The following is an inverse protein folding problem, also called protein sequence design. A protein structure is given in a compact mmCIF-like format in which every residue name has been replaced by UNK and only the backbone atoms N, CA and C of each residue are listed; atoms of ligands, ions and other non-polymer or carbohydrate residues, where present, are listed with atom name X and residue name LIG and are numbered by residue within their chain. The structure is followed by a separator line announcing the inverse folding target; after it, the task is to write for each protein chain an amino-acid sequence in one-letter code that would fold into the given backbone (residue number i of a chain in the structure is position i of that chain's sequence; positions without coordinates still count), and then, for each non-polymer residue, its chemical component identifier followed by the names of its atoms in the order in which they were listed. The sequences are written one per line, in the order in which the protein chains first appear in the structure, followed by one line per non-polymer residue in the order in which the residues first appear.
data_IF_373374280142
#
_entry.id   IF_373374280142
#
_cell.length_a   1.000
_cell.length_b   1.000
_cell.length_c   1.000
_cell.angle_alpha   90.00
_cell.angle_beta   90.00
_cell.angle_gamma   90.00
#
_symmetry.space_group_name_H-M   'P 1'
#
loop_
_entity.id
_entity.type
_entity.pdbx_description
1 polymer ?
#
# COMPACT_ATOMS: atom_id res chain seq x y z
N UNK A 1 6.64 -4.60 -18.29
CA UNK A 1 6.10 -3.22 -17.29
C UNK A 1 6.65 -3.59 -16.12
N UNK A 2 7.69 -1.89 -16.00
CA UNK A 2 8.03 -1.79 -14.92
C UNK A 2 7.22 -0.96 -14.07
N UNK A 3 6.86 -1.42 -12.81
CA UNK A 3 5.64 -0.95 -11.89
C UNK A 3 6.81 0.29 -11.07
N UNK A 4 6.18 1.36 -12.08
CA UNK A 4 6.59 2.63 -11.12
C UNK A 4 5.84 2.90 -9.82
N UNK A 5 5.04 2.86 -8.99
CA UNK A 5 4.54 3.16 -7.97
C UNK A 5 4.82 4.28 -6.89
N UNK A 6 4.18 4.75 -6.50
CA UNK A 6 4.39 6.07 -5.44
C UNK A 6 3.35 6.13 -4.63
N UNK A 7 3.15 5.30 -3.11
CA UNK A 7 2.09 5.86 -2.21
C UNK A 7 1.67 6.64 -1.56
N UNK A 8 1.04 7.38 -2.04
CA UNK A 8 1.21 8.80 -0.87
C UNK A 8 0.13 8.45 0.20
N UNK A 9 1.35 8.85 1.38
CA UNK A 9 1.21 8.20 2.77
C UNK A 9 0.92 9.54 3.71
N UNK A 10 -0.41 9.87 4.45
CA UNK A 10 -1.48 8.40 4.54
C UNK A 10 -2.88 9.53 5.06
N UNK A 11 -4.16 8.28 4.55
CA UNK A 11 -5.16 8.30 5.10
C UNK A 11 -4.93 7.18 6.90
N UNK A 12 -4.98 8.45 7.38
CA UNK A 12 -5.16 7.35 9.11
C UNK A 12 -6.08 7.48 9.80
N UNK A 13 -6.72 7.37 9.10
CA UNK A 13 -8.21 7.47 9.71
C UNK A 13 -9.40 7.16 8.73
N UNK A 14 -10.10 6.74 8.63
CA UNK A 14 -11.25 6.63 7.36
C UNK A 14 -12.89 6.80 7.66
N UNK A 15 -12.71 6.44 9.13
CA UNK A 15 -14.08 6.48 9.81
C UNK A 15 -14.93 8.20 9.93
N UNK A 16 -13.52 8.32 10.58
CA UNK A 16 -13.56 10.12 10.87
C UNK A 16 -12.64 10.11 9.94
N UNK A 17 -12.67 11.02 8.51
CA UNK A 17 -11.53 10.75 8.07
C UNK A 17 -10.51 11.59 8.32
N UNK A 18 -9.35 11.31 8.49
CA UNK A 18 -8.19 12.08 8.51
C UNK A 18 -6.97 11.82 7.69
N UNK A 19 -5.97 12.82 6.83
CA UNK A 19 -5.07 13.10 6.44
C UNK A 19 -4.07 13.41 6.78
N UNK A 20 -3.08 12.83 6.54
CA UNK A 20 -1.86 13.45 7.02
C UNK A 20 -0.41 13.10 6.03
N UNK A 21 0.09 14.30 5.73
CA UNK A 21 1.02 14.13 4.73
C UNK A 21 2.53 15.16 5.12
N UNK A 22 2.38 14.77 6.18
CA UNK A 22 3.23 15.90 7.25
C UNK A 22 2.73 17.55 6.90
N UNK A 23 4.58 17.70 6.56
CA UNK A 23 5.06 19.24 6.04
C UNK A 23 3.85 19.43 5.14
N UNK A 24 3.66 18.54 4.05
CA UNK A 24 2.78 19.07 2.73
C UNK A 24 1.51 19.38 3.03
N UNK A 25 0.94 19.05 4.48
CA UNK A 25 -0.28 19.18 5.06
C UNK A 25 -0.55 20.37 5.44
N UNK A 26 0.43 21.26 5.72
CA UNK A 26 0.48 22.86 6.34
C UNK A 26 0.75 23.70 5.48
N UNK A 27 0.44 23.70 4.08
CA UNK A 27 0.13 24.28 3.20
C UNK A 27 -1.25 24.01 2.38
N UNK A 28 -1.78 23.08 3.25
CA UNK A 28 -3.36 22.87 2.49
C UNK A 28 -4.54 23.85 3.12
N UNK A 29 -5.62 23.89 2.03
CA UNK A 29 -6.97 24.41 2.65
C UNK A 29 -7.82 23.81 3.43
N UNK A 30 -8.35 24.17 4.74
CA UNK A 30 -9.41 23.04 5.05
C UNK A 30 -10.63 23.16 4.20
N UNK A 31 -11.22 21.75 4.05
CA UNK A 31 -12.27 21.86 3.43
C UNK A 31 -13.46 22.19 4.02
N UNK A 32 -14.78 23.26 3.93
CA UNK A 32 -15.68 23.36 4.45
C UNK A 32 -16.54 22.48 4.84
N UNK A 33 -17.21 22.03 5.78
CA UNK A 33 -17.76 20.95 6.21
C UNK A 33 -17.66 19.75 6.07
N UNK A 34 -15.93 19.41 6.04
CA UNK A 34 -15.18 18.36 6.01
C UNK A 34 -14.18 18.86 7.54
N UNK A 35 -13.69 17.12 7.64
CA UNK A 35 -12.15 16.93 8.15
C UNK A 35 -11.17 16.90 7.34
N UNK A 36 -11.84 17.09 5.95
CA UNK A 36 -10.34 16.76 5.38
C UNK A 36 -10.37 18.61 4.49
N UNK A 37 -8.63 18.35 3.71
CA UNK A 37 -8.34 19.59 3.37
C UNK A 37 -7.94 19.62 1.70
N UNK A 38 -7.98 21.00 0.97
CA UNK A 38 -7.70 20.55 -0.24
C UNK A 38 -6.11 21.10 -0.36
N UNK A 39 -5.14 20.50 -0.88
CA UNK A 39 -3.61 20.73 -1.10
C UNK A 39 -3.65 20.67 -2.79
N UNK A 40 -3.53 21.79 -3.22
CA UNK A 40 -3.35 22.47 -4.71
C UNK A 40 -1.62 22.29 -5.06
N UNK A 41 -0.71 21.81 -4.60
CA UNK A 41 0.64 21.13 -4.70
C UNK A 41 0.43 19.66 -5.12
N UNK A 42 0.08 19.11 -3.74
CA UNK A 42 -0.86 17.28 -4.31
C UNK A 42 -1.13 17.56 -5.68
N UNK A 43 -2.13 18.34 -5.99
CA UNK A 43 -2.99 17.85 -6.78
C UNK A 43 -2.50 18.16 -8.35
N UNK A 44 -1.51 19.25 -8.64
CA UNK A 44 -0.21 18.98 -9.43
C UNK A 44 0.42 18.40 -9.80
N UNK A 45 0.89 17.80 -8.58
CA UNK A 45 2.11 16.62 -8.26
C UNK A 45 1.56 15.38 -8.79
N UNK A 46 0.62 15.02 -8.34
CA UNK A 46 -0.15 13.84 -8.75
C UNK A 46 -0.28 13.67 -10.13
N UNK A 47 -0.78 14.79 -11.10
CA UNK A 47 -0.96 15.24 -12.33
C UNK A 47 0.33 15.50 -13.06
N UNK A 48 1.21 16.06 -12.40
CA UNK A 48 2.99 15.70 -13.71
C UNK A 48 3.12 14.28 -13.46
N UNK A 49 3.17 13.30 -12.27
CA UNK A 49 3.92 12.43 -12.01
C UNK A 49 2.73 11.50 -12.68
N UNK A 50 1.98 11.33 -12.75
CA UNK A 50 0.69 10.60 -13.92
C UNK A 50 1.40 11.20 -15.49
N UNK A 51 1.03 12.50 -15.76
CA UNK A 51 0.98 12.78 -17.22
C UNK A 51 2.49 12.54 -17.93
N UNK A 52 3.28 13.24 -17.10
CA UNK A 52 4.79 13.73 -17.69
C UNK A 52 6.05 12.25 -17.37
N UNK A 53 5.66 11.45 -16.12
CA UNK A 53 6.50 10.84 -15.28
C UNK A 53 6.18 9.38 -15.38
N UNK A 54 4.78 8.89 -16.27
CA UNK A 54 3.91 7.88 -16.24
C UNK A 54 4.21 6.91 -14.76
N UNK A 55 4.27 7.59 -14.00
CA UNK A 55 3.82 7.19 -12.45
C UNK A 55 2.43 6.84 -11.66
N UNK A 56 2.74 5.37 -11.22
CA UNK A 56 1.25 5.50 -11.00
C UNK A 56 1.16 6.04 -9.16
N UNK A 57 0.23 6.65 -8.98
CA UNK A 57 -0.12 7.17 -7.77
C UNK A 57 -1.11 6.31 -6.83
N UNK A 58 -0.78 5.40 -5.70
CA UNK A 58 -2.07 5.35 -4.91
C UNK A 58 -1.85 6.19 -3.60
N UNK A 59 -3.16 6.19 -3.28
CA UNK A 59 -3.39 6.49 -1.79
C UNK A 59 -3.45 5.53 -0.61
N UNK A 60 -2.16 5.49 0.19
CA UNK A 60 -2.36 4.67 1.27
C UNK A 60 -2.92 5.03 2.57
N UNK A 61 -3.88 4.04 2.94
CA UNK A 61 -4.65 4.15 4.02
C UNK A 61 -3.97 3.38 4.87
N UNK A 62 -3.78 3.69 6.27
CA UNK A 62 -3.11 3.04 7.41
C UNK A 62 -1.98 3.69 7.60
N UNK A 63 -0.49 3.13 7.92
CA UNK A 63 0.31 3.70 8.75
C UNK A 63 0.39 3.08 10.13
N UNK A 64 1.36 3.25 10.45
CA UNK A 64 2.12 3.41 12.00
C UNK A 64 1.53 4.20 13.19
N UNK A 65 0.11 4.90 12.98
CA UNK A 65 -0.22 5.98 13.35
C UNK A 65 -1.75 5.75 13.40
N UNK A 66 -2.12 4.83 12.40
CA UNK A 66 -3.22 4.32 12.46
C UNK A 66 -4.20 3.79 13.80
N UNK A 67 -4.95 4.38 13.76
CA UNK A 67 -5.64 3.83 15.37
C UNK A 67 -7.57 3.18 15.59
N UNK A 68 -7.87 3.12 14.10
CA UNK A 68 -9.38 2.92 13.70
C UNK A 68 -9.08 1.55 13.77
N UNK A 69 -9.27 0.63 15.16
CA UNK A 69 -8.57 -0.66 15.21
C UNK A 69 -10.10 -1.62 13.75
N UNK A 70 -10.82 -1.01 12.65
CA UNK A 70 -11.91 -1.07 11.46
C UNK A 70 -13.10 -0.49 11.93
N UNK A 71 -14.02 -1.19 11.10
CA UNK A 71 -15.29 -0.80 11.19
C UNK A 71 -16.42 -1.44 12.15
N UNK A 72 -16.97 -1.32 13.00
CA UNK A 72 -17.95 -1.76 13.77
C UNK A 72 -19.35 -2.76 12.94
N UNK A 73 -18.98 -2.33 11.53
CA UNK A 73 -19.82 -3.90 11.38
C UNK A 73 -19.40 -3.59 8.87
N UNK A 74 -19.94 -4.74 8.93
CA UNK A 74 -19.18 -4.43 6.93
C UNK A 74 -20.17 -3.63 6.39
N UNK A 75 -21.21 -2.72 7.14
CA UNK A 75 -22.11 -1.95 6.20
C UNK A 75 -21.13 -0.74 6.28
N UNK A 76 -20.83 -0.54 7.50
CA UNK A 76 -19.70 0.74 7.98
C UNK A 76 -18.64 0.80 6.92
N UNK A 77 -18.37 -0.81 7.11
CA UNK A 77 -16.68 -0.63 6.56
C UNK A 77 -17.09 -0.52 4.78
N UNK A 78 -18.51 -0.82 4.27
CA UNK A 78 -19.03 -0.48 2.75
C UNK A 78 -18.94 0.62 2.34
N UNK A 79 -19.68 1.94 3.45
CA UNK A 79 -19.92 2.92 3.84
C UNK A 79 -18.88 3.89 3.17
N UNK A 80 -17.93 3.35 4.22
CA UNK A 80 -16.23 4.36 4.40
C UNK A 80 -15.54 4.07 2.98
N UNK A 81 -15.96 2.63 2.49
CA UNK A 81 -14.65 2.08 1.07
C UNK A 81 -15.93 3.21 0.07
N UNK A 82 -16.84 3.73 0.41
CA UNK A 82 -17.61 4.37 -1.24
C UNK A 82 -17.59 5.84 -0.83
N UNK A 83 -17.09 6.10 0.29
CA UNK A 83 -16.75 7.75 0.59
C UNK A 83 -15.22 8.00 0.32
N UNK A 84 -14.31 7.16 0.55
CA UNK A 84 -13.03 7.05 -0.33
C UNK A 84 -13.23 6.80 -1.45
N UNK A 85 -13.57 6.00 -2.18
CA UNK A 85 -13.76 6.12 -3.83
C UNK A 85 -14.15 7.61 -4.01
N UNK A 86 -15.51 8.22 -3.56
CA UNK A 86 -15.89 9.26 -3.60
C UNK A 86 -14.82 10.60 -3.49
N UNK A 87 -14.00 10.48 -2.65
CA UNK A 87 -13.18 11.61 -2.42
C UNK A 87 -11.86 11.50 -3.59
N UNK A 88 -11.47 10.43 -3.48
CA UNK A 88 -10.18 9.82 -4.30
C UNK A 88 -10.30 9.37 -5.92
N UNK A 89 -11.50 8.67 -5.97
CA UNK A 89 -11.78 7.88 -7.72
C UNK A 89 -11.84 9.01 -8.41
N UNK A 90 -12.72 8.77 -9.29
CA UNK A 90 -13.33 9.43 -10.66
C UNK A 90 -13.72 10.76 -9.86
N UNK A 91 -13.52 11.86 -10.53
CA UNK A 91 -13.64 13.05 -10.34
C UNK A 91 -15.52 13.45 -9.99
N UNK A 92 -15.71 14.14 -9.09
CA UNK A 92 -17.18 14.41 -8.95
C UNK A 92 -17.40 15.97 -8.45
N UNK A 93 -17.63 17.00 -8.89
CA UNK A 93 -17.75 18.25 -8.75
C UNK A 93 -18.85 18.19 -7.24
N UNK A 94 -19.31 17.06 -7.03
CA UNK A 94 -19.92 17.13 -5.26
C UNK A 94 -19.50 16.22 -4.16
N UNK A 95 -18.32 16.08 -5.14
CA UNK A 95 -17.11 15.24 -3.47
C UNK A 95 -16.43 16.17 -2.69
N UNK A 96 -16.50 16.18 -1.42
CA UNK A 96 -15.10 16.80 -0.98
C UNK A 96 -13.78 16.14 -1.68
N UNK A 97 -13.28 16.93 -2.30
CA UNK A 97 -11.55 16.48 -3.43
C UNK A 97 -10.49 16.84 -2.65
N UNK A 98 -9.77 16.70 -1.91
CA UNK A 98 -8.65 16.64 -0.92
C UNK A 98 -7.32 16.92 -2.35
N UNK A 99 -7.27 16.28 -3.55
CA UNK A 99 -6.80 16.49 -4.83
C UNK A 99 -7.26 17.14 -5.64
N UNK A 100 -8.41 18.36 -5.74
CA UNK A 100 -8.92 18.78 -6.69
C UNK A 100 -9.28 17.64 -7.94
N UNK A 101 -9.15 18.37 -8.82
CA UNK A 101 -9.23 17.37 -10.49
C UNK A 101 -8.70 16.09 -10.54
N UNK A 102 -7.57 16.02 -9.60
CA UNK A 102 -6.62 14.49 -9.75
C UNK A 102 -7.27 13.73 -9.29
N UNK A 103 -7.21 12.56 -9.97
CA UNK A 103 -7.39 11.40 -9.55
C UNK A 103 -6.26 10.34 -9.01
N UNK A 104 -6.25 9.65 -8.00
CA UNK A 104 -5.47 8.62 -7.84
C UNK A 104 -5.61 7.63 -8.40
N UNK A 105 -5.14 6.43 -8.85
CA UNK A 105 -4.34 5.40 -9.51
C UNK A 105 -5.14 3.89 -8.83
N UNK A 106 -5.51 4.59 -7.96
CA UNK A 106 -5.70 3.13 -6.55
C UNK A 106 -5.47 3.23 -5.45
N UNK A 107 -5.20 2.62 -4.64
CA UNK A 107 -5.54 2.68 -3.08
C UNK A 107 -4.69 1.22 -2.90
N UNK A 108 -3.88 1.79 -1.59
CA UNK A 108 -2.45 0.66 -0.59
C UNK A 108 -3.07 0.77 0.68
N UNK A 109 -2.90 -0.69 1.37
CA UNK A 109 -3.66 -0.47 2.78
C UNK A 109 -2.22 -1.29 3.57
N UNK A 110 -2.20 -0.51 4.26
CA UNK A 110 -0.54 -0.72 4.90
C UNK A 110 -1.07 -0.42 6.96
N UNK A 111 -1.91 -1.72 7.02
CA UNK A 111 -2.37 -1.71 8.36
C UNK A 111 -1.14 -2.66 9.15
N UNK A 112 -0.81 -1.99 9.90
CA UNK A 112 0.25 -2.22 11.16
C UNK A 112 -0.20 -2.53 12.49
N UNK A 113 -2.04 -2.75 13.28
CA UNK A 113 -2.16 -3.18 13.88
C UNK A 113 -3.77 -3.88 13.45
N UNK A 114 -3.97 -4.71 13.85
CA UNK A 114 -4.98 -5.96 14.25
C UNK A 114 -6.42 -5.20 14.04
N UNK A 115 -6.98 -5.10 12.64
CA UNK A 115 -8.07 -4.38 11.90
C UNK A 115 -9.59 -5.16 11.52
N UNK A 116 -10.40 -5.05 12.06
CA UNK A 116 -12.11 -5.34 11.90
C UNK A 116 -12.85 -5.14 10.55
N UNK A 117 -13.51 -6.16 9.95
CA UNK A 117 -14.68 -5.76 8.91
C UNK A 117 -13.60 -4.86 7.25
N UNK A 118 -12.38 -5.19 7.56
CA UNK A 118 -11.55 -4.80 6.70
C UNK A 118 -11.70 -5.57 5.31
N UNK A 119 -11.98 -6.86 5.06
CA UNK A 119 -11.95 -7.34 3.97
C UNK A 119 -13.75 -6.73 3.22
N UNK A 120 -14.39 -6.01 3.93
CA UNK A 120 -15.66 -5.71 3.40
C UNK A 120 -15.35 -4.06 3.03
N UNK A 121 -14.39 -3.81 3.78
CA UNK A 121 -14.08 -2.25 3.12
C UNK A 121 -13.37 -2.28 1.72
N UNK A 122 -12.10 -3.75 1.64
CA UNK A 122 -11.23 -3.33 0.87
C UNK A 122 -12.21 -3.91 -0.58
N UNK A 123 -12.97 -5.55 -0.14
CA UNK A 123 -13.80 -5.73 -1.25
C UNK A 123 -14.47 -4.96 -1.70
N UNK A 124 -15.47 -3.76 -1.26
CA UNK A 124 -16.15 -2.87 -1.83
C UNK A 124 -15.55 -1.73 -2.73
N UNK A 125 -14.00 -1.17 -2.45
CA UNK A 125 -13.33 -0.76 -3.07
C UNK A 125 -12.76 -1.37 -4.69
N UNK A 126 -12.35 -2.60 -4.46
CA UNK A 126 -12.22 -3.73 -5.30
C UNK A 126 -13.27 -3.55 -6.25
N UNK A 127 -14.73 -3.90 -5.73
CA UNK A 127 -15.75 -3.83 -6.90
C UNK A 127 -15.93 -2.38 -7.54
N UNK A 128 -16.04 -1.43 -6.40
CA UNK A 128 -16.20 0.15 -7.74
C UNK A 128 -15.33 -0.13 -8.53
N UNK A 129 -13.63 -0.06 -8.75
CA UNK A 129 -12.30 -0.06 -8.89
C UNK A 129 -12.76 -0.58 -10.48
N UNK A 130 -13.33 -2.21 -10.29
CA UNK A 130 -13.18 -3.05 -11.13
C UNK A 130 -14.68 -2.67 -12.04
N UNK A 131 -15.82 -1.89 -11.69
CA UNK A 131 -16.86 -1.13 -12.38
C UNK A 131 -16.36 0.13 -13.48
N UNK A 132 -14.83 0.80 -12.78
CA UNK A 132 -14.60 2.05 -13.62
C UNK A 132 -13.89 1.40 -14.38
N UNK A 133 -14.04 1.10 -16.03
CA UNK A 133 -13.19 0.94 -16.59
C UNK A 133 -12.54 2.50 -17.70
N UNK A 134 -12.40 3.18 -16.98
CA UNK A 134 -11.47 4.14 -17.34
C UNK A 134 -10.29 4.50 -17.51
N UNK A 135 -9.39 3.24 -16.74
CA UNK A 135 -8.19 3.30 -16.57
C UNK A 135 -7.73 1.93 -15.98
N UNK A 136 -6.26 1.60 -16.30
CA UNK A 136 -5.94 0.54 -14.68
C UNK A 136 -6.24 0.98 -13.62
N UNK A 137 -6.94 0.29 -12.25
CA UNK A 137 -6.98 0.80 -11.02
C UNK A 137 -5.89 -0.28 -10.41
N UNK A 138 -4.85 -0.35 -8.91
CA UNK A 138 -4.18 -0.71 -8.69
C UNK A 138 -4.52 -0.57 -7.22
N UNK A 139 -4.74 -1.77 -6.89
CA UNK A 139 -5.02 -1.96 -5.24
C UNK A 139 -3.85 -2.71 -4.31
N UNK A 140 -3.62 -2.49 -3.25
CA UNK A 140 -1.96 -2.93 -2.83
C UNK A 140 -2.23 -3.27 -1.80
N UNK A 141 -1.73 -3.96 -1.29
CA UNK A 141 -1.51 -4.11 0.51
C UNK A 141 0.00 -4.48 1.16
N UNK A 142 0.08 -3.77 2.34
CA UNK A 142 1.67 -3.78 2.51
C UNK A 142 2.13 -4.63 3.99
N UNK A 143 1.72 -5.92 4.14
CA UNK A 143 2.07 -7.18 5.17
C UNK A 143 2.83 -7.00 5.47
N UNK A 144 3.53 -7.13 6.79
CA UNK A 144 4.57 -7.40 7.65
C UNK A 144 5.22 -8.86 6.89
N UNK A 145 6.61 -9.48 7.26
CA UNK A 145 6.78 -10.48 6.69
C UNK A 145 6.54 -11.47 7.53
N UNK A 146 6.29 -11.77 8.59
CA UNK A 146 5.59 -12.94 9.22
C UNK A 146 4.55 -13.29 8.52
N UNK A 147 4.09 -14.55 8.95
CA UNK A 147 3.19 -15.14 7.71
C UNK A 147 2.40 -16.17 8.59
N UNK A 148 1.20 -16.18 8.88
CA UNK A 148 -0.03 -15.08 8.10
C UNK A 148 -0.03 -14.12 9.10
N UNK A 149 0.19 -12.87 8.12
CA UNK A 149 0.42 -11.19 8.61
C UNK A 149 -1.47 -11.03 9.33
N UNK A 150 -0.46 -10.21 10.70
CA UNK A 150 -1.87 -10.53 11.69
C UNK A 150 -2.74 -8.93 11.35
N UNK A 151 -2.50 -7.96 10.66
CA UNK A 151 -3.39 -7.11 10.10
C UNK A 151 -4.00 -7.13 9.05
N UNK A 152 -3.59 -7.46 7.89
CA UNK A 152 -4.02 -7.47 6.35
C UNK A 152 -4.26 -8.92 6.18
N UNK A 153 -3.75 -10.24 6.70
CA UNK A 153 -4.53 -11.24 6.80
C UNK A 153 -5.45 -11.71 6.00
N UNK A 154 -6.40 -11.64 7.18
CA UNK A 154 -8.48 -11.69 6.75
C UNK A 154 -8.33 -11.15 5.57
N UNK A 155 -7.67 -10.21 5.02
CA UNK A 155 -7.94 -9.70 3.23
C UNK A 155 -7.28 -10.87 2.02
N UNK A 156 -6.07 -10.90 2.47
CA UNK A 156 -4.55 -11.59 2.44
C UNK A 156 -5.46 -13.41 1.64
N UNK A 157 -6.04 -13.88 2.86
CA UNK A 157 -6.50 -14.86 3.00
C UNK A 157 -7.91 -15.51 2.07
N UNK A 158 -7.53 -15.13 0.67
CA UNK A 158 -8.43 -15.31 -0.47
C UNK A 158 -9.58 -14.32 -0.56
N UNK A 159 -9.70 -13.55 0.44
CA UNK A 159 -11.23 -12.50 0.34
C UNK A 159 -11.11 -11.36 -0.70
N UNK A 160 -9.90 -10.94 -0.85
CA UNK A 160 -9.46 -9.76 -1.82
C UNK A 160 -8.83 -10.00 -2.82
N UNK A 161 -9.18 -9.40 -4.57
CA UNK A 161 -8.24 -9.67 -5.33
C UNK A 161 -7.54 -8.12 -4.82
N UNK A 162 -6.07 -8.64 -4.71
CA UNK A 162 -5.06 -7.52 -4.89
C UNK A 162 -4.47 -7.72 -5.85
N UNK A 163 -3.65 -6.60 -6.57
CA UNK A 163 -2.61 -6.50 -7.91
C UNK A 163 -1.42 -6.58 -7.73
N UNK A 164 -1.06 -5.85 -6.41
CA UNK A 164 0.49 -6.04 -5.87
C UNK A 164 0.92 -5.97 -3.95
N UNK A 165 1.26 -6.83 -3.72
CA UNK A 165 1.41 -6.73 -1.87
C UNK A 165 3.30 -6.04 -1.96
N UNK A 166 3.55 -5.66 -1.07
CA UNK A 166 4.43 -4.93 -0.54
C UNK A 166 4.96 -5.39 0.71
N UNK A 167 5.47 -7.00 1.02
CA UNK A 167 6.01 -7.59 1.87
C UNK A 167 7.15 -7.00 2.41
N UNK A 168 6.58 -6.25 4.06
CA UNK A 168 7.94 -5.61 4.59
C UNK A 168 8.85 -6.52 5.29
N UNK A 169 10.11 -6.71 4.75
CA UNK A 169 11.10 -7.64 4.77
C UNK A 169 12.37 -7.04 5.42
N UNK A 170 11.65 -5.76 6.70
CA UNK A 170 12.45 -5.63 7.87
C UNK A 170 11.54 -5.46 9.29
N UNK A 171 12.29 -4.81 10.36
CA UNK A 171 11.41 -4.70 11.26
C UNK A 171 11.34 -6.18 12.19
N UNK A 172 11.29 -7.32 11.67
CA UNK A 172 11.25 -8.51 11.70
C UNK A 172 12.17 -9.93 11.92
N UNK A 173 11.48 -11.09 12.05
CA UNK A 173 13.14 -11.99 12.04
C UNK A 173 13.17 -11.88 11.08
N UNK A 174 12.30 -12.03 9.83
CA UNK A 174 12.13 -12.95 8.42
C UNK A 174 12.58 -11.67 7.39
N UNK A 175 12.96 -10.74 8.15
CA UNK A 175 14.11 -9.24 7.03
C UNK A 175 14.90 -9.98 6.27
N UNK A 176 15.61 -9.08 5.65
CA UNK A 176 16.56 -9.33 4.55
C UNK A 176 17.77 -9.25 5.25
N UNK A 177 18.08 -8.79 6.69
CA UNK A 177 19.20 -9.25 7.63
C UNK A 177 19.43 -10.44 7.84
N UNK A 178 17.93 -11.49 7.91
CA UNK A 178 18.22 -12.74 7.80
C UNK A 178 18.55 -14.07 6.95
N UNK A 179 18.99 -12.83 5.62
CA UNK A 179 18.93 -13.72 4.38
C UNK A 179 20.50 -14.43 4.74
N UNK A 180 20.62 -15.52 4.39
CA UNK A 180 21.93 -16.57 3.85
C UNK A 180 22.07 -16.49 2.36
N UNK A 181 23.07 -15.85 2.11
CA UNK A 181 23.60 -16.13 0.68
C UNK A 181 24.34 -17.24 0.19
N UNK A 182 24.08 -17.70 -0.77
CA UNK A 182 24.12 -18.87 -1.84
C UNK A 182 23.49 -20.07 -0.74
N UNK A 183 22.48 -20.10 -0.26
CA UNK A 183 21.68 -21.02 0.12
C UNK A 183 20.52 -21.04 -0.65
N UNK A 184 20.05 -22.17 -1.18
CA UNK A 184 18.39 -22.39 -1.82
C UNK A 184 17.67 -22.50 -1.35
N UNK A 185 17.48 -22.48 0.21
CA UNK A 185 16.57 -22.47 1.04
C UNK A 185 16.87 -21.48 2.48
N UNK A 186 16.39 -21.06 2.42
CA UNK A 186 16.23 -19.60 3.91
C UNK A 186 15.48 -20.08 4.86
N UNK A 187 16.11 -20.03 6.27
CA UNK A 187 15.12 -20.51 7.35
C UNK A 187 14.62 -19.50 8.09
N UNK A 188 14.80 -18.38 8.01
CA UNK A 188 14.13 -17.01 8.51
C UNK A 188 13.64 -16.15 7.50
N UNK A 189 14.44 -15.92 6.41
CA UNK A 189 13.96 -14.70 4.91
C UNK A 189 13.00 -15.74 4.23
N UNK A 190 11.25 -14.79 4.47
CA UNK A 190 10.76 -15.78 3.78
C UNK A 190 9.85 -15.63 2.75
N UNK A 191 10.39 -15.19 1.68
CA UNK A 191 9.53 -14.89 0.45
C UNK A 191 9.27 -16.08 -0.50
N UNK A 192 9.66 -17.23 -0.04
CA UNK A 192 9.60 -17.83 -0.64
C UNK A 192 7.91 -18.54 0.06
N UNK A 193 7.76 -18.14 1.09
CA UNK A 193 6.24 -18.34 1.66
C UNK A 193 5.28 -17.28 1.04
N UNK A 194 5.82 -15.94 0.62
CA UNK A 194 5.08 -15.38 -0.19
C UNK A 194 4.94 -15.92 -1.57
N UNK A 195 5.61 -16.26 -2.54
CA UNK A 195 5.34 -16.62 -3.55
C UNK A 195 4.70 -17.99 -3.19
N UNK A 196 4.49 -18.65 -2.20
CA UNK A 196 3.48 -19.78 -2.18
C UNK A 196 1.75 -19.46 -1.89
N UNK A 197 1.87 -18.08 -1.06
CA UNK A 197 0.46 -17.39 -0.94
C UNK A 197 0.52 -17.21 -2.08
N UNK A 198 1.11 -16.31 -3.20
CA UNK A 198 0.79 -15.62 -4.36
C UNK A 198 0.01 -16.47 -5.01
N UNK A 199 0.54 -17.87 -5.39
CA UNK A 199 0.42 -19.08 -5.81
C UNK A 199 -0.68 -19.44 -5.51
N UNK A 200 -1.38 -19.61 -4.46
CA UNK A 200 -1.76 -20.73 -3.94
C UNK A 200 -3.32 -20.61 -3.02
N UNK A 201 -2.76 -19.15 -2.37
CA UNK A 201 -4.28 -18.50 -1.78
C UNK A 201 -4.48 -17.32 -2.17
N UNK A 202 -3.59 -16.22 -3.45
CA UNK A 202 -3.90 -14.86 -3.80
C UNK A 202 -5.36 -14.97 -4.39
N UNK A 203 -6.37 -14.44 -3.82
CA UNK A 203 -7.52 -14.06 -5.14
C UNK A 203 -7.23 -14.14 -6.61
N UNK A 204 -6.29 -12.86 -6.71
CA UNK A 204 -5.33 -12.71 -8.08
C UNK A 204 -4.23 -13.80 -8.04
N UNK A 205 -4.10 -14.65 -9.33
CA UNK A 205 -3.44 -15.62 -9.53
C UNK A 205 -2.14 -14.27 -10.02
N UNK A 206 -2.38 -13.43 -10.78
CA UNK A 206 -1.20 -12.64 -11.18
C UNK A 206 -0.57 -11.88 -10.20
N UNK A 207 -0.63 -11.75 -8.80
CA UNK A 207 -0.29 -10.68 -7.82
C UNK A 207 1.48 -11.10 -8.06
N UNK A 208 1.63 -9.48 -7.83
CA UNK A 208 3.08 -9.15 -7.33
C UNK A 208 3.46 -9.52 -6.25
N UNK A 209 4.46 -9.95 -5.85
CA UNK A 209 5.11 -9.60 -4.51
C UNK A 209 6.31 -8.71 -4.62
N UNK A 210 6.49 -7.94 -3.93
CA UNK A 210 7.13 -6.67 -4.14
C UNK A 210 8.30 -6.71 -2.01
N UNK A 211 9.36 -7.16 -2.51
CA UNK A 211 10.31 -6.62 -1.68
C UNK A 211 11.16 -5.71 -0.62
N UNK A 212 10.04 -5.58 0.20
CA UNK A 212 10.01 -4.06 1.10
C UNK A 212 11.32 -4.07 2.11
N UNK A 213 11.94 -3.11 1.51
CA UNK A 213 13.49 -3.09 2.18
C UNK A 213 12.98 -1.73 2.86
N UNK A 214 14.23 -1.17 3.76
CA UNK A 214 14.22 0.64 3.85
C UNK A 214 15.51 0.92 2.74
N UNK A 215 15.38 2.27 2.71
CA UNK A 215 15.89 3.24 1.99
C UNK A 215 17.36 3.71 2.22
N UNK A 216 17.07 3.89 3.64
CA UNK A 216 18.38 4.26 4.55
C UNK A 216 18.17 3.68 5.77
N UNK A 217 19.86 3.77 6.54
CA UNK A 217 19.51 3.35 7.72
C UNK A 217 18.65 3.97 8.89
N UNK A 218 17.81 4.94 8.67
CA UNK A 218 16.84 5.51 9.45
C UNK A 218 15.93 4.87 9.15
N UNK A 219 15.26 4.12 7.97
CA UNK A 219 14.05 4.12 7.53
C UNK A 219 13.07 3.14 8.03
N UNK A 220 14.08 2.04 8.92
CA UNK A 220 13.57 1.12 9.86
C UNK A 220 14.37 0.94 10.74
N UNK A 221 13.69 0.37 11.94
CA UNK A 221 14.65 -0.07 13.09
C UNK A 221 15.73 -1.13 12.99
N UNK A 222 15.41 -2.16 11.97
CA UNK A 222 16.48 -3.11 11.31
C UNK A 222 16.01 -3.49 9.98
N UNK A 223 16.94 -4.17 9.13
CA UNK A 223 16.74 -4.56 7.55
C UNK A 223 17.25 -3.75 6.48
N UNK A 224 18.03 -2.97 7.16
CA UNK A 224 18.87 -1.89 5.94
C UNK A 224 20.07 -2.66 5.64
N UNK A 225 20.18 -3.32 4.33
CA UNK A 225 21.38 -3.66 3.93
C UNK A 225 21.86 -2.84 2.68
N UNK A 226 23.11 -2.94 2.07
CA UNK A 226 23.09 -2.49 1.04
C UNK A 226 24.45 -3.11 0.18
N UNK A 227 24.94 -2.95 -1.37
CA UNK A 227 25.87 -3.63 -2.03
C UNK A 227 25.66 -5.07 -2.23
N UNK A 228 26.63 -5.83 -2.30
CA UNK A 228 26.25 -7.43 -2.25
C UNK A 228 26.05 -7.99 -0.94
N UNK A 229 25.09 -7.64 0.10
CA UNK A 229 24.14 -8.16 0.63
C UNK A 229 22.68 -7.90 0.69
N UNK A 230 22.80 -6.40 -0.46
CA UNK A 230 21.62 -6.16 -1.09
C UNK A 230 21.15 -6.90 -2.40
N UNK A 231 22.37 -7.23 -3.12
CA UNK A 231 22.30 -7.33 -4.03
C UNK A 231 22.05 -9.10 -4.56
N UNK A 232 22.38 -9.96 -3.44
CA UNK A 232 22.56 -11.37 -3.18
C UNK A 232 20.78 -11.31 -2.43
N UNK A 233 20.08 -10.59 -1.67
CA UNK A 233 18.91 -11.44 -1.61
C UNK A 233 17.76 -10.45 -2.73
N UNK A 234 17.93 -9.75 -3.12
CA UNK A 234 17.34 -9.49 -4.97
C UNK A 234 17.36 -10.39 -5.91
N UNK A 235 18.50 -10.52 -6.02
CA UNK A 235 18.42 -12.11 -7.12
C UNK A 235 18.22 -13.06 -6.57
N UNK A 236 18.14 -13.70 -5.36
CA UNK A 236 17.31 -14.54 -5.03
C UNK A 236 15.90 -14.58 -4.57
N UNK A 237 15.01 -13.13 -4.34
CA UNK A 237 13.99 -12.90 -4.70
C UNK A 237 13.06 -13.42 -6.19
N UNK A 238 14.28 -12.44 -6.67
CA UNK A 238 14.14 -12.99 -8.45
C UNK A 238 13.73 -13.79 -9.10
N UNK A 239 13.91 -15.01 -8.58
CA UNK A 239 14.13 -16.41 -8.79
C UNK A 239 12.94 -17.11 -8.72
N UNK A 240 11.94 -16.29 -8.17
CA UNK A 240 10.50 -16.32 -7.88
C UNK A 240 9.48 -16.22 -8.69
N UNK A 241 8.96 -16.25 -9.53
CA UNK A 241 7.64 -16.33 -10.81
C UNK A 241 6.67 -14.88 -9.99
N UNK A 242 6.14 -15.14 -8.58
CA UNK A 242 5.59 -13.63 -8.38
C UNK A 242 6.83 -12.46 -8.07
N UNK A 243 7.67 -12.35 -7.73
CA UNK A 243 8.66 -11.29 -7.70
C UNK A 243 8.07 -10.02 -8.96
N UNK A 244 7.72 -8.86 -8.20
CA UNK A 244 7.25 -7.68 -8.85
C UNK A 244 8.40 -6.88 -8.68
N UNK A 245 8.91 -6.85 -8.55
CA UNK A 245 10.17 -5.69 -7.69
C UNK A 245 10.60 -5.37 -6.44
N UNK A 246 11.26 -4.18 -6.24
CA UNK A 246 11.35 -3.80 -4.59
C UNK A 246 10.30 -2.63 -4.33
N UNK A 247 10.09 -2.90 -2.82
CA UNK A 247 9.64 -1.61 -2.30
C UNK A 247 10.29 -0.72 -1.47
N UNK A 248 10.62 0.76 -1.58
CA UNK A 248 11.26 1.09 -0.52
C UNK A 248 10.57 1.71 0.73
N UNK A 249 10.75 1.80 1.93
CA UNK A 249 10.36 2.41 2.76
C UNK A 249 11.41 4.00 3.24
N UNK A 250 10.96 5.20 2.57
CA UNK A 250 12.11 5.89 3.16
C UNK A 250 11.92 6.47 4.79
N UNK A 251 12.92 7.58 4.88
CA UNK A 251 12.84 8.12 6.16
C UNK A 251 12.74 9.65 5.30
N UNK A 252 12.06 10.19 5.05
CA UNK A 252 11.43 11.37 4.06
C UNK A 252 12.89 11.96 3.80
N UNK A 253 12.65 12.17 1.95
CA UNK A 253 13.63 12.75 0.99
C UNK A 253 14.97 12.09 0.67
N UNK A 254 14.15 10.57 0.33
CA UNK A 254 14.87 9.51 -0.19
C UNK A 254 14.37 9.17 -1.60
#
# INVERSE_FOLDING_TARGET
MEIDIIPLAFMVSVTNPVLNFANQGDVCTAISGSTLFYCSQLEADITTCQKTYGKTILLSIGGATYTEGGFSSTAAAVTAANNVWSWFGPYSSSAVRPFGTAVVDGFDFDFETTVFNMPAFATQLRTLMNANTSKQWILSAAPQCPYPDAADGPMLAGAVSFDVIWVQFYNNYCGIQSFVAGSSTQNNFNFATWDTWAKTVSKNPNVKVMLGIPANTGAAGSGYETGTALANVIAYSKSFSSFGGVMMIPRCCD
#
